data_IF_419852011912
#
_entry.id   IF_419852011912
#
_cell.length_a   1.000
_cell.length_b   1.000
_cell.length_c   1.000
_cell.angle_alpha   90.00
_cell.angle_beta   90.00
_cell.angle_gamma   90.00
#
_symmetry.space_group_name_H-M   'P 1'
#
loop_
_entity.id
_entity.type
_entity.pdbx_description
1 polymer ?
#
# COMPACT_ATOMS: atom_id res chain seq x y z
N UNK A 1 5.88 -7.04 -2.86
CA UNK A 1 6.95 -6.83 -2.48
C UNK A 1 8.18 -6.32 -2.98
N UNK A 2 8.52 -6.48 -4.35
CA UNK A 2 9.42 -5.59 -5.39
C UNK A 2 8.67 -4.12 -5.67
N UNK A 3 7.94 -4.00 -5.37
CA UNK A 3 7.19 -2.44 -5.33
C UNK A 3 7.93 -1.75 -4.28
N UNK A 4 8.19 -2.01 -2.84
CA UNK A 4 8.83 -1.52 -1.86
C UNK A 4 9.87 -0.94 -2.24
N UNK A 5 10.07 0.53 -0.99
CA UNK A 5 11.19 1.31 -0.99
C UNK A 5 12.35 0.33 -0.44
N UNK A 6 12.43 -0.98 -0.07
CA UNK A 6 13.36 -1.70 0.66
C UNK A 6 14.03 -2.56 -0.55
N UNK A 7 12.67 -2.84 -1.63
CA UNK A 7 13.16 -3.52 -2.90
C UNK A 7 13.89 -5.31 -3.11
N UNK A 8 14.43 -5.29 -3.81
CA UNK A 8 15.19 -6.69 -3.72
C UNK A 8 16.12 -7.27 -2.58
N UNK A 9 16.07 -6.10 -1.54
CA UNK A 9 17.02 -6.21 -0.54
C UNK A 9 16.32 -6.62 0.68
N UNK A 10 14.82 -6.49 0.67
CA UNK A 10 13.95 -6.92 1.82
C UNK A 10 14.64 -8.46 2.14
N UNK A 11 14.81 -8.47 3.61
CA UNK A 11 15.11 -9.65 4.26
C UNK A 11 13.59 -10.84 4.57
N UNK A 12 13.79 -12.11 4.19
CA UNK A 12 12.69 -12.68 4.00
C UNK A 12 13.25 -13.95 5.19
N UNK A 13 12.64 -14.40 5.71
CA UNK A 13 12.45 -15.76 6.86
C UNK A 13 11.68 -16.25 6.97
N UNK A 14 12.28 -17.85 7.20
CA UNK A 14 11.47 -18.95 6.64
C UNK A 14 11.97 -19.71 7.84
N UNK A 15 11.00 -20.43 8.70
CA UNK A 15 11.50 -21.36 9.68
C UNK A 15 12.26 -22.56 8.83
N UNK A 16 13.16 -22.86 10.12
CA UNK A 16 14.30 -23.87 9.18
C UNK A 16 15.13 -23.34 8.40
N UNK A 17 15.27 -22.13 7.77
CA UNK A 17 16.03 -21.19 6.88
C UNK A 17 16.54 -20.59 7.83
N UNK A 18 17.97 -20.06 6.91
CA UNK A 18 18.65 -19.08 6.53
C UNK A 18 18.06 -17.81 6.09
N UNK A 19 17.83 -16.63 6.32
CA UNK A 19 17.66 -15.35 6.15
C UNK A 19 17.91 -15.23 4.52
N UNK A 20 17.05 -15.20 3.66
CA UNK A 20 17.21 -14.39 2.09
C UNK A 20 16.76 -13.23 1.86
N UNK A 21 17.58 -12.29 0.67
CA UNK A 21 17.33 -11.37 0.04
C UNK A 21 15.83 -11.67 -0.63
N UNK A 22 15.02 -10.57 -0.92
CA UNK A 22 13.98 -11.02 -2.26
C UNK A 22 14.23 -11.36 -3.56
N UNK A 23 15.52 -10.71 -4.10
CA UNK A 23 16.30 -11.11 -4.71
C UNK A 23 16.46 -12.79 -5.00
N UNK A 24 16.54 -13.67 -4.00
CA UNK A 24 17.00 -14.84 -4.21
C UNK A 24 16.14 -15.64 -4.44
N UNK A 25 15.04 -15.13 -3.92
CA UNK A 25 13.16 -16.10 -4.47
C UNK A 25 12.86 -15.31 -5.88
N UNK A 26 13.35 -14.35 -6.40
CA UNK A 26 12.80 -13.52 -7.41
C UNK A 26 14.13 -13.08 -8.66
N UNK A 27 14.54 -14.33 -9.14
CA UNK A 27 15.67 -13.62 -10.45
C UNK A 27 15.02 -12.42 -11.12
N UNK A 28 15.59 -12.04 -11.79
CA UNK A 28 15.47 -11.28 -13.12
C UNK A 28 14.54 -10.19 -12.70
N UNK A 29 14.06 -10.04 -11.84
CA UNK A 29 12.32 -9.63 -11.15
C UNK A 29 12.45 -8.02 -11.97
N UNK A 30 11.15 -8.07 -12.49
CA UNK A 30 10.49 -6.70 -12.61
C UNK A 30 9.50 -6.08 -11.82
N UNK A 31 10.33 -4.91 -12.07
CA UNK A 31 9.48 -3.72 -11.15
C UNK A 31 9.15 -2.75 -11.05
N UNK A 32 9.69 -1.32 -10.49
CA UNK A 32 9.43 0.13 -10.66
C UNK A 32 10.52 0.12 -11.36
N UNK A 33 12.03 -0.07 -11.01
CA UNK A 33 13.12 0.79 -11.73
C UNK A 33 12.88 0.55 -13.21
N UNK A 34 12.28 -0.55 -14.09
CA UNK A 34 12.03 -0.79 -14.90
C UNK A 34 11.15 0.33 -15.90
N UNK A 35 10.69 0.64 -14.72
CA UNK A 35 9.57 1.62 -15.38
C UNK A 35 9.75 3.26 -15.23
N UNK A 36 11.16 3.48 -14.38
CA UNK A 36 11.70 4.57 -14.29
C UNK A 36 10.80 5.31 -12.86
N UNK A 37 9.81 4.71 -12.34
CA UNK A 37 9.41 5.25 -10.88
C UNK A 37 10.66 5.36 -9.69
N UNK A 38 10.43 6.31 -9.60
CA UNK A 38 11.84 6.82 -8.23
C UNK A 38 10.86 7.06 -6.75
N UNK A 39 9.74 7.38 -6.73
CA UNK A 39 8.46 6.89 -5.22
C UNK A 39 7.95 5.52 -5.21
N UNK A 40 8.62 4.92 -4.19
CA UNK A 40 8.61 3.74 -4.28
C UNK A 40 7.33 3.33 -3.47
N UNK A 41 6.46 2.32 -3.16
CA UNK A 41 6.18 2.16 -2.44
C UNK A 41 6.10 2.18 -1.16
N UNK A 42 5.54 2.54 0.12
CA UNK A 42 6.16 3.06 1.60
C UNK A 42 7.12 4.02 1.73
N UNK A 43 7.08 5.07 0.98
CA UNK A 43 7.91 6.19 0.37
C UNK A 43 6.72 7.31 1.06
N UNK A 44 7.03 8.55 1.92
CA UNK A 44 6.67 9.21 2.13
C UNK A 44 5.66 9.58 0.92
N UNK A 45 4.43 9.83 0.60
CA UNK A 45 3.46 10.62 -0.56
C UNK A 45 2.08 11.11 0.40
N UNK A 46 2.15 12.97 -0.49
CA UNK A 46 0.84 13.72 -0.01
C UNK A 46 0.56 14.13 -1.63
N UNK A 47 -0.76 13.90 -1.78
CA UNK A 47 -1.07 14.29 -3.26
C UNK A 47 -2.04 15.68 -3.10
N UNK A 48 -2.04 16.31 -1.92
CA UNK A 48 -2.73 17.70 -1.48
C UNK A 48 -3.95 17.58 -1.58
N UNK A 49 -5.03 16.32 -1.69
CA UNK A 49 -6.36 16.88 -1.51
C UNK A 49 -6.57 17.27 -0.33
N UNK A 50 -7.46 18.56 -0.28
CA UNK A 50 -8.12 18.84 0.71
C UNK A 50 -8.85 18.11 1.53
N UNK A 51 -8.62 17.83 2.96
CA UNK A 51 -10.02 17.63 4.01
C UNK A 51 -11.31 18.43 4.21
N UNK A 52 -11.89 17.55 3.82
CA UNK A 52 -13.50 17.92 3.91
C UNK A 52 -14.51 16.76 4.16
N UNK A 53 -15.61 17.67 4.86
CA UNK A 53 -16.61 16.52 5.54
C UNK A 53 -16.31 16.16 6.71
N UNK A 54 -17.20 14.94 7.32
CA UNK A 54 -17.23 14.42 8.40
C UNK A 54 -15.87 13.75 9.23
N UNK A 55 -15.86 13.14 9.40
CA UNK A 55 -14.53 12.12 10.13
C UNK A 55 -14.22 10.89 9.06
N UNK A 56 -15.41 10.52 8.85
CA UNK A 56 -15.40 9.53 7.95
C UNK A 56 -14.71 9.90 6.65
N UNK A 57 -15.46 10.83 6.24
CA UNK A 57 -14.95 11.89 4.72
C UNK A 57 -13.41 11.97 4.68
N UNK A 58 -13.30 12.20 5.73
CA UNK A 58 -11.59 13.30 5.73
C UNK A 58 -10.50 11.76 6.18
N UNK A 59 -10.98 10.99 6.62
CA UNK A 59 -9.81 9.31 6.84
C UNK A 59 -10.44 9.16 5.49
N UNK A 60 -10.81 8.84 4.56
CA UNK A 60 -11.23 7.94 3.03
C UNK A 60 -9.83 9.11 2.09
N UNK A 61 -10.09 10.49 2.35
CA UNK A 61 -9.35 11.76 1.53
C UNK A 61 -8.13 11.94 1.83
N UNK A 62 -7.74 11.42 3.54
CA UNK A 62 -6.40 11.44 4.28
C UNK A 62 -5.72 10.11 3.33
N UNK A 63 -6.52 8.84 3.31
CA UNK A 63 -6.03 7.29 2.95
C UNK A 63 -5.73 7.62 1.24
N UNK A 64 -6.54 8.16 0.79
CA UNK A 64 -6.14 8.78 -0.87
C UNK A 64 -4.47 9.74 -1.19
N UNK A 65 -4.64 10.55 -0.63
CA UNK A 65 -3.55 11.70 -0.56
C UNK A 65 -2.31 10.74 -0.65
N UNK A 66 -2.31 9.50 0.64
CA UNK A 66 -1.12 8.94 0.63
C UNK A 66 -1.24 7.37 0.23
N UNK A 67 -1.88 7.69 -1.15
CA UNK A 67 -1.71 6.25 -1.83
C UNK A 67 -0.65 6.05 -3.10
N UNK A 68 -0.15 5.25 -2.95
CA UNK A 68 0.65 5.17 -4.45
C UNK A 68 0.01 4.42 -5.36
N UNK A 69 0.18 5.36 -6.88
CA UNK A 69 -0.93 5.21 -7.69
C UNK A 69 0.66 5.58 -8.79
N UNK A 70 1.76 5.33 -8.95
CA UNK A 70 2.15 5.86 -10.11
C UNK A 70 2.25 5.49 -11.34
N UNK A 71 1.10 4.24 -11.84
CA UNK A 71 0.81 3.79 -12.93
C UNK A 71 -0.52 4.34 -13.69
N UNK A 72 -1.26 4.58 -13.07
CA UNK A 72 -2.62 4.51 -13.12
C UNK A 72 -3.24 5.79 -13.13
N UNK A 73 -2.70 6.48 -12.27
CA UNK A 73 -2.80 8.26 -11.78
C UNK A 73 -4.35 8.04 -11.49
N UNK A 74 -4.52 7.03 -10.78
CA UNK A 74 -5.85 7.11 -10.04
C UNK A 74 -6.26 7.02 -8.54
N UNK A 75 -6.05 8.17 -7.99
CA UNK A 75 -5.76 8.56 -6.07
C UNK A 75 -7.33 7.66 -5.85
N UNK A 76 -6.95 6.69 -4.63
CA UNK A 76 -8.14 6.16 -3.87
C UNK A 76 -7.80 5.78 -2.96
N UNK A 77 -8.91 5.75 -1.45
CA UNK A 77 -8.63 5.49 -0.40
C UNK A 77 -10.30 5.22 0.36
N UNK A 78 -10.21 4.11 1.04
CA UNK A 78 -11.77 3.46 1.55
C UNK A 78 -11.49 3.99 3.29
N UNK A 79 -12.51 4.43 3.58
CA UNK A 79 -12.59 4.11 4.96
C UNK A 79 -13.96 3.55 5.76
N UNK A 80 -13.99 2.92 6.85
CA UNK A 80 -14.64 2.30 7.41
C UNK A 80 -15.04 2.78 8.84
N UNK A 81 -16.29 2.92 8.89
CA UNK A 81 -16.69 3.07 10.38
C UNK A 81 -17.42 2.02 10.98
N UNK A 82 -17.12 1.68 12.46
CA UNK A 82 -17.50 0.74 12.83
C UNK A 82 -18.81 0.91 13.60
N UNK A 83 -19.66 -0.35 14.42
CA UNK A 83 -20.58 0.39 15.35
C UNK A 83 -20.38 1.10 16.52
N UNK A 84 -19.34 0.68 16.58
CA UNK A 84 -18.47 2.17 18.46
C UNK A 84 -17.68 3.20 17.65
N UNK A 85 -17.54 3.35 16.66
CA UNK A 85 -16.77 4.53 16.35
C UNK A 85 -15.99 4.46 15.78
N UNK A 86 -15.20 3.70 15.69
CA UNK A 86 -14.18 3.44 15.08
C UNK A 86 -13.68 3.36 13.68
N UNK A 87 -12.73 3.96 13.44
CA UNK A 87 -12.67 4.08 12.01
C UNK A 87 -11.28 3.33 11.30
N UNK A 88 -11.17 2.81 10.31
CA UNK A 88 -10.25 1.84 9.35
C UNK A 88 -10.40 2.40 8.40
N UNK A 89 -8.79 2.55 7.63
CA UNK A 89 -8.83 3.45 6.30
C UNK A 89 -7.67 2.54 5.69
N UNK A 90 -7.94 1.99 4.40
CA UNK A 90 -6.99 1.92 3.24
C UNK A 90 -6.79 2.65 2.19
N UNK A 91 -4.72 2.90 1.72
CA UNK A 91 -4.84 3.67 0.85
C UNK A 91 -4.94 2.28 -0.14
N UNK A 92 -4.98 3.18 -1.77
CA UNK A 92 -4.65 2.63 -3.11
C UNK A 92 -3.16 2.46 -3.45
N UNK A 93 -2.37 0.52 -3.11
CA UNK A 93 -0.84 0.19 -3.49
C UNK A 93 -1.24 -0.39 -4.89
N UNK A 94 -0.97 0.18 -5.93
CA UNK A 94 -0.26 -0.40 -6.81
C UNK A 94 0.92 -0.87 -7.54
N UNK A 95 0.63 -1.84 -8.33
CA UNK A 95 2.04 -3.24 -8.68
C UNK A 95 2.48 -2.57 -9.88
N UNK A 96 4.05 -2.68 -10.43
CA UNK A 96 4.35 -2.61 -11.93
C UNK A 96 3.72 -3.18 -12.67
N UNK A 97 3.84 -4.87 -12.45
CA UNK A 97 2.74 -6.33 -12.73
C UNK A 97 1.49 -5.72 -12.66
N UNK A 98 0.80 -4.64 -12.51
CA UNK A 98 -0.38 -4.42 -12.22
C UNK A 98 -1.40 -5.22 -11.66
N UNK A 99 -0.96 -6.42 -11.68
CA UNK A 99 -2.28 -8.03 -10.96
C UNK A 99 -2.40 -7.65 -9.35
N UNK A 100 -0.88 -7.41 -9.22
CA UNK A 100 -0.49 -7.64 -7.64
C UNK A 100 -1.01 -6.49 -6.76
N UNK A 101 -1.37 -5.55 -7.79
CA UNK A 101 -2.47 -3.77 -7.02
C UNK A 101 -3.19 -4.73 -5.53
N UNK A 102 -3.04 -3.82 -4.27
CA UNK A 102 -3.97 -4.06 -3.16
C UNK A 102 -5.20 -2.66 -3.08
N UNK A 103 -6.16 -2.87 -3.83
CA UNK A 103 -7.30 -2.22 -3.74
C UNK A 103 -7.40 -1.58 -2.22
N UNK A 104 -7.88 -0.07 -2.28
CA UNK A 104 -7.83 0.04 -0.69
C UNK A 104 -9.32 -0.19 0.22
N UNK A 105 -9.88 -0.57 -0.27
CA UNK A 105 -10.58 -1.57 0.57
C UNK A 105 -10.14 -2.69 1.15
N UNK A 106 -9.48 -2.87 0.70
CA UNK A 106 -8.63 -4.81 1.24
C UNK A 106 -7.67 -3.97 1.75
N UNK A 107 -7.33 -3.18 2.16
CA UNK A 107 -6.59 -2.29 3.28
C UNK A 107 -6.99 -2.03 4.43
N UNK A 108 -8.50 -1.89 4.25
CA UNK A 108 -8.93 -1.10 5.38
C UNK A 108 -9.79 -2.76 6.14
N UNK A 109 -9.75 -3.44 5.53
CA UNK A 109 -10.49 -4.29 6.00
C UNK A 109 -9.33 -5.56 6.39
N UNK A 110 -8.16 -5.70 6.06
CA UNK A 110 -7.22 -6.07 6.70
C UNK A 110 -7.17 -5.27 8.15
N UNK A 111 -6.85 -4.23 8.16
CA UNK A 111 -6.63 -3.64 9.16
C UNK A 111 -7.80 -3.40 10.38
N UNK A 112 -8.78 -3.43 9.78
CA UNK A 112 -10.14 -3.93 10.80
C UNK A 112 -10.35 -5.19 11.36
N UNK A 113 -10.09 -6.28 10.32
CA UNK A 113 -9.04 -7.98 11.01
C UNK A 113 -8.68 -7.66 12.20
N UNK A 114 -7.11 -7.07 11.57
CA UNK A 114 -6.00 -7.15 12.24
C UNK A 114 -6.17 -6.27 13.70
N UNK A 115 -7.04 -5.86 14.35
CA UNK A 115 -8.11 -4.89 15.55
C UNK A 115 -9.13 -6.05 15.79
N UNK A 116 -9.45 -7.14 15.21
CA UNK A 116 -9.93 -8.29 15.68
C UNK A 116 -12.07 -7.99 15.93
N UNK A 117 -12.10 -7.22 14.60
CA UNK A 117 -13.79 -6.94 14.04
C UNK A 117 -14.32 -8.15 13.33
#
# INVERSE_FOLDING_TARGET
MNELNSGLDLRIHLPGREAHALRDYLPDAFGPKDLEIKTLLMDEQDHGYALTGDALSQAAIAAANRSHMPYSKSPSGVALECKDGRIFSGSYAENAAFNPTLPPLQGALILLNLKGY
#
